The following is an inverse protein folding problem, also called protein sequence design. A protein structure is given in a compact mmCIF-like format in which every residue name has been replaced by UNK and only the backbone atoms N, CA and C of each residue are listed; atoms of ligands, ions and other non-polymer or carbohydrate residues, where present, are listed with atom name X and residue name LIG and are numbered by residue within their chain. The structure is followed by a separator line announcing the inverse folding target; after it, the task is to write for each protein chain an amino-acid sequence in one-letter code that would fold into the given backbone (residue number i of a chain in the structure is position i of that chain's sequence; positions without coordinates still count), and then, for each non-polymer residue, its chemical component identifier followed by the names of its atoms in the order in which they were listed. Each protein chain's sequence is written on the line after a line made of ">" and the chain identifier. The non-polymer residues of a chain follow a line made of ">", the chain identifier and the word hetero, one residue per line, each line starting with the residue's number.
data_IF_460736956188
#
_entry.id   IF_460736956188
#
_cell.length_a   1.000
_cell.length_b   1.000
_cell.length_c   1.000
_cell.angle_alpha   90.00
_cell.angle_beta   90.00
_cell.angle_gamma   90.00
#
_symmetry.space_group_name_H-M   'P 1'
#
loop_
_entity.id
_entity.type
_entity.pdbx_description
1 polymer ?
#
# COMPACT_ATOMS: atom_id res chain seq x y z
N UNK A 1 19.19 -17.37 -16.95
CA UNK A 1 18.04 -18.09 -16.82
C UNK A 1 17.51 -19.32 -16.17
N UNK A 2 16.98 -19.58 -14.89
CA UNK A 2 16.75 -21.30 -14.98
C UNK A 2 15.46 -21.29 -14.95
N UNK A 3 15.27 -22.24 -16.02
CA UNK A 3 13.79 -22.79 -16.41
C UNK A 3 13.14 -23.63 -15.80
N UNK A 4 12.46 -23.63 -14.58
CA UNK A 4 11.94 -24.93 -13.86
C UNK A 4 10.37 -25.22 -14.48
N UNK A 5 11.13 -26.80 -15.14
CA UNK A 5 9.65 -27.37 -15.58
C UNK A 5 8.63 -28.26 -14.90
N UNK A 6 7.39 -27.73 -14.24
CA UNK A 6 6.80 -28.56 -13.27
C UNK A 6 5.80 -29.40 -14.45
N UNK A 7 5.73 -30.45 -14.34
CA UNK A 7 5.51 -31.63 -14.98
C UNK A 7 3.82 -32.30 -13.74
N UNK A 8 2.73 -31.72 -14.35
CA UNK A 8 1.40 -32.27 -13.54
C UNK A 8 0.99 -33.29 -14.55
N UNK A 9 0.74 -34.58 -13.43
CA UNK A 9 0.06 -35.20 -13.82
C UNK A 9 -1.37 -35.52 -13.08
N UNK A 10 -2.01 -35.21 -14.34
CA UNK A 10 -3.64 -34.89 -14.10
C UNK A 10 -4.41 -36.55 -13.70
N UNK A 11 -4.65 -37.41 -12.99
CA UNK A 11 -5.16 -38.18 -12.44
C UNK A 11 -6.68 -38.39 -13.27
N UNK A 12 -7.12 -38.74 -14.15
CA UNK A 12 -8.66 -38.60 -14.30
C UNK A 12 -9.09 -40.22 -14.00
N UNK A 13 -9.82 -39.59 -12.69
CA UNK A 13 -10.83 -40.98 -11.94
C UNK A 13 -12.29 -40.78 -12.72
N UNK A 14 -12.21 -41.79 -13.33
CA UNK A 14 -13.67 -42.14 -14.30
C UNK A 14 -14.50 -42.90 -13.38
N UNK A 15 -15.65 -42.33 -12.99
CA UNK A 15 -16.58 -43.06 -12.18
C UNK A 15 -17.40 -43.64 -13.02
N UNK A 16 -17.55 -45.61 -13.63
CA UNK A 16 -18.52 -46.46 -14.68
C UNK A 16 -19.75 -46.22 -13.75
N UNK A 17 -20.56 -46.14 -14.60
CA UNK A 17 -22.00 -46.78 -14.50
C UNK A 17 -21.93 -48.00 -15.23
N UNK A 18 -22.39 -48.83 -14.85
CA UNK A 18 -22.47 -50.29 -15.26
C UNK A 18 -24.70 -50.07 -15.78
N UNK A 19 -24.14 -50.10 -17.26
CA UNK A 19 -25.32 -50.56 -18.00
C UNK A 19 -25.16 -51.79 -18.53
N UNK A 20 -25.62 -52.93 -18.20
CA UNK A 20 -25.41 -54.25 -18.97
C UNK A 20 -26.22 -54.29 -20.16
N UNK A 21 -25.18 -54.12 -21.57
CA UNK A 21 -26.53 -54.82 -22.39
C UNK A 21 -25.29 -56.15 -23.55
N UNK A 22 -25.62 -57.55 -23.28
CA UNK A 22 -25.01 -58.18 -24.38
C UNK A 22 -25.20 -58.18 -25.46
N UNK A 23 -23.76 -57.75 -26.78
CA UNK A 23 -24.01 -58.14 -28.06
C UNK A 23 -22.58 -57.99 -28.56
N UNK A 24 -22.38 -58.97 -28.56
CA UNK A 24 -20.98 -59.51 -29.63
C UNK A 24 -20.20 -58.38 -30.46
N UNK A 25 -18.97 -58.90 -30.04
CA UNK A 25 -17.52 -59.35 -30.60
C UNK A 25 -17.42 -58.39 -31.84
N UNK A 26 -16.71 -57.37 -32.26
CA UNK A 26 -15.33 -57.08 -32.74
C UNK A 26 -14.86 -56.16 -32.07
N UNK A 27 -13.21 -57.20 -32.29
CA UNK A 27 -11.92 -56.32 -32.04
C UNK A 27 -11.71 -55.14 -32.58
N UNK A 28 -12.05 -54.07 -32.48
CA UNK A 28 -11.17 -52.92 -32.62
C UNK A 28 -10.54 -52.39 -31.90
N UNK A 29 -9.40 -52.45 -31.40
CA UNK A 29 -8.74 -51.39 -30.86
C UNK A 29 -9.05 -50.21 -30.68
N UNK A 30 -9.72 -49.30 -29.50
CA UNK A 30 -9.76 -48.25 -29.29
C UNK A 30 -8.73 -47.08 -29.71
N UNK A 31 -8.62 -46.25 -30.62
CA UNK A 31 -8.04 -45.27 -31.19
C UNK A 31 -7.29 -44.85 -29.87
N UNK A 32 -5.83 -44.63 -29.80
CA UNK A 32 -4.93 -44.20 -29.07
C UNK A 32 -5.04 -43.06 -29.06
N UNK A 33 -5.78 -41.93 -27.90
CA UNK A 33 -5.91 -40.68 -28.48
C UNK A 33 -4.41 -40.20 -27.60
N UNK A 34 -3.82 -39.59 -28.56
CA UNK A 34 -2.51 -38.98 -27.98
C UNK A 34 -3.13 -37.35 -27.55
N UNK A 35 -2.94 -37.56 -26.41
CA UNK A 35 -3.47 -35.89 -25.92
C UNK A 35 -2.43 -35.52 -25.77
N UNK A 36 -1.98 -33.82 -26.92
CA UNK A 36 -0.86 -33.55 -26.87
C UNK A 36 -1.02 -32.20 -25.73
N UNK A 37 0.20 -33.07 -24.87
CA UNK A 37 0.57 -31.89 -23.57
C UNK A 37 0.74 -30.68 -24.32
N UNK A 38 -0.27 -29.80 -23.96
CA UNK A 38 0.18 -28.20 -23.76
C UNK A 38 1.28 -27.79 -22.52
N UNK A 39 2.71 -27.61 -23.09
CA UNK A 39 3.44 -27.49 -22.49
C UNK A 39 3.04 -25.53 -21.71
N UNK A 40 2.33 -25.49 -20.64
CA UNK A 40 2.60 -24.53 -20.55
C UNK A 40 3.60 -23.50 -19.79
N UNK A 41 4.63 -22.80 -20.29
CA UNK A 41 5.45 -22.28 -20.31
C UNK A 41 5.09 -20.76 -18.70
N UNK A 42 5.04 -21.46 -18.04
CA UNK A 42 4.63 -20.00 -16.42
C UNK A 42 5.67 -19.39 -16.71
N UNK A 43 5.98 -18.02 -17.12
CA UNK A 43 7.25 -16.75 -16.22
C UNK A 43 6.77 -16.48 -15.62
N UNK A 44 7.61 -16.88 -14.64
CA UNK A 44 7.94 -16.29 -12.74
C UNK A 44 8.04 -14.72 -12.85
N UNK A 45 6.88 -14.12 -13.36
CA UNK A 45 7.38 -12.17 -13.57
C UNK A 45 8.43 -12.16 -12.43
N UNK A 46 9.57 -11.83 -11.79
CA UNK A 46 9.83 -11.06 -10.90
C UNK A 46 9.30 -9.85 -10.70
N UNK A 47 8.77 -9.69 -9.88
CA UNK A 47 8.07 -8.51 -9.04
C UNK A 47 9.31 -7.99 -8.67
N UNK A 48 9.49 -6.73 -9.71
CA UNK A 48 10.59 -5.87 -8.78
C UNK A 48 9.69 -4.71 -8.46
N UNK A 49 9.60 -4.93 -7.04
CA UNK A 49 9.70 -3.44 -6.61
C UNK A 49 10.00 -2.09 -6.38
N UNK A 50 9.67 -1.42 -6.72
CA UNK A 50 10.35 -0.40 -6.89
C UNK A 50 10.95 0.27 -6.00
N UNK A 51 12.39 0.55 -6.04
CA UNK A 51 13.20 1.18 -4.53
C UNK A 51 12.55 2.09 -3.99
N UNK A 52 12.41 2.18 -2.76
CA UNK A 52 11.88 3.43 -2.08
C UNK A 52 12.74 4.25 -2.01
N UNK A 53 12.72 5.49 -2.12
CA UNK A 53 13.63 6.66 -2.81
C UNK A 53 13.82 7.11 -0.85
N UNK A 54 14.95 7.42 -0.78
CA UNK A 54 15.85 8.01 0.33
C UNK A 54 15.12 9.23 0.53
N UNK A 55 14.37 9.51 2.33
CA UNK A 55 13.52 10.08 3.33
C UNK A 55 14.28 11.15 2.71
N UNK A 56 13.96 12.63 1.68
CA UNK A 56 14.14 13.62 1.79
C UNK A 56 13.08 14.57 1.82
N UNK A 57 12.99 15.95 2.09
CA UNK A 57 12.06 16.46 2.08
C UNK A 57 11.51 17.39 0.65
N UNK A 58 12.24 16.77 -0.09
CA UNK A 58 12.46 16.71 -1.80
C UNK A 58 11.17 15.85 -2.13
N UNK A 59 11.61 14.48 -2.02
CA UNK A 59 11.08 13.25 -1.97
C UNK A 59 9.55 13.40 -1.60
N UNK A 60 9.58 14.09 -0.15
CA UNK A 60 8.47 13.52 0.49
C UNK A 60 7.18 14.93 -0.20
N UNK A 61 8.24 15.99 -0.46
CA UNK A 61 6.90 16.85 -0.99
C UNK A 61 6.62 16.09 -2.99
N UNK A 62 7.68 15.76 -3.58
CA UNK A 62 7.12 14.80 -4.72
C UNK A 62 6.14 13.89 -4.52
N UNK A 63 5.95 12.91 -3.45
CA UNK A 63 4.96 11.83 -3.17
C UNK A 63 3.89 12.87 -2.86
N UNK A 64 4.05 13.63 -1.78
CA UNK A 64 2.58 14.47 -1.82
C UNK A 64 1.86 15.14 -3.05
N UNK A 65 2.83 15.26 -3.72
CA UNK A 65 2.21 15.92 -5.15
C UNK A 65 1.68 15.03 -6.17
N UNK A 66 2.49 14.03 -5.56
CA UNK A 66 1.86 12.49 -6.34
C UNK A 66 0.48 12.25 -6.34
N UNK A 67 0.69 12.08 -4.86
CA UNK A 67 -0.89 11.71 -4.04
C UNK A 67 -2.17 12.79 -4.39
N UNK A 68 -2.11 14.38 -5.18
CA UNK A 68 -2.74 15.43 -5.40
C UNK A 68 -2.82 15.34 -3.38
N UNK A 69 -2.08 15.38 -2.77
CA UNK A 69 -2.62 15.77 -1.36
C UNK A 69 -2.48 17.44 -1.23
N UNK A 70 -3.82 18.15 -0.30
CA UNK A 70 -4.19 19.23 -0.92
C UNK A 70 -3.31 19.81 0.40
N UNK A 71 -2.93 21.45 -0.10
CA UNK A 71 -1.54 22.01 0.82
C UNK A 71 -0.54 21.48 0.90
N UNK A 72 0.00 20.65 -0.03
CA UNK A 72 1.41 19.56 0.42
C UNK A 72 2.77 20.25 0.97
N UNK A 73 2.93 21.88 0.84
CA UNK A 73 3.76 22.46 1.67
C UNK A 73 3.48 22.72 2.88
N UNK A 74 2.43 22.44 3.63
CA UNK A 74 1.49 22.52 4.76
C UNK A 74 1.76 21.04 5.44
N UNK A 75 1.47 20.29 4.31
CA UNK A 75 1.39 18.60 5.20
C UNK A 75 3.05 18.61 5.26
N UNK A 76 4.30 18.77 4.32
CA UNK A 76 5.40 18.27 4.49
C UNK A 76 5.88 19.39 6.04
N UNK A 77 5.36 20.68 6.17
CA UNK A 77 5.70 21.30 7.64
C UNK A 77 5.46 20.28 8.63
N UNK A 78 3.86 20.00 8.84
CA UNK A 78 3.45 19.01 9.71
C UNK A 78 4.75 17.67 9.54
N UNK A 79 4.54 17.00 8.76
CA UNK A 79 5.90 15.86 9.00
C UNK A 79 6.96 16.34 9.84
N UNK A 80 8.06 17.69 9.08
CA UNK A 80 8.90 17.65 10.02
C UNK A 80 8.99 18.11 10.86
N UNK A 81 8.02 19.00 11.92
CA UNK A 81 7.61 19.30 13.34
C UNK A 81 7.53 18.03 14.10
N UNK A 82 6.67 17.30 13.13
CA UNK A 82 6.43 15.69 13.89
C UNK A 82 7.50 14.67 14.09
N UNK A 83 7.93 14.60 13.22
CA UNK A 83 9.26 13.76 13.42
C UNK A 83 10.46 14.30 13.37
N UNK A 84 10.39 15.51 13.65
CA UNK A 84 12.05 16.16 14.41
C UNK A 84 12.57 16.17 12.88
N UNK A 85 12.54 16.91 11.81
CA UNK A 85 13.12 16.65 10.64
C UNK A 85 13.34 15.38 10.20
N UNK A 86 12.41 14.45 10.34
CA UNK A 86 12.49 13.24 10.30
C UNK A 86 13.54 12.11 11.11
N UNK A 87 14.50 12.94 12.46
CA UNK A 87 15.63 12.18 12.90
C UNK A 87 14.40 11.63 14.62
N UNK A 88 13.16 12.03 14.92
CA UNK A 88 12.84 10.97 15.73
C UNK A 88 12.99 9.96 15.91
N UNK A 89 12.39 9.23 17.26
CA UNK A 89 12.64 7.47 17.40
C UNK A 89 11.22 7.06 16.90
N UNK A 90 9.90 7.54 16.26
CA UNK A 90 8.84 7.13 15.76
C UNK A 90 9.00 7.45 14.39
N UNK A 91 9.93 8.41 14.05
CA UNK A 91 9.88 8.65 12.47
C UNK A 91 11.08 6.80 12.28
N UNK A 92 11.89 7.24 12.83
CA UNK A 92 13.14 5.70 12.08
C UNK A 92 12.49 4.29 12.13
N UNK A 93 11.85 4.25 13.71
CA UNK A 93 11.80 3.06 13.86
C UNK A 93 10.48 2.33 13.47
N UNK A 94 9.06 3.27 13.39
CA UNK A 94 7.71 2.68 12.85
C UNK A 94 7.92 3.56 11.25
N UNK A 95 8.00 4.13 10.49
CA UNK A 95 8.43 4.68 9.52
C UNK A 95 7.17 5.82 9.34
N UNK A 96 7.17 6.43 10.13
CA UNK A 96 5.94 7.20 11.12
C UNK A 96 6.48 8.73 11.03
N UNK A 97 6.22 9.79 9.90
CA UNK A 97 6.77 10.80 9.62
C UNK A 97 5.37 11.93 10.75
N UNK A 98 4.25 11.72 10.90
CA UNK A 98 3.08 12.40 11.25
C UNK A 98 2.60 12.35 12.72
N UNK A 99 3.40 11.28 13.21
CA UNK A 99 2.87 10.87 15.03
C UNK A 99 1.68 9.94 14.65
N UNK A 100 1.33 9.85 13.81
CA UNK A 100 0.07 9.14 13.82
C UNK A 100 -0.29 7.70 14.64
N UNK A 101 -1.17 7.71 15.47
CA UNK A 101 -1.75 6.65 15.96
C UNK A 101 -2.64 5.78 15.17
N UNK A 102 -2.74 4.45 16.13
CA UNK A 102 -4.45 3.23 14.36
C UNK A 102 -4.98 3.69 14.65
N UNK A 103 -5.47 4.12 13.36
CA UNK A 103 -6.90 4.59 13.24
C UNK A 103 -8.27 3.66 13.75
N UNK A 104 -8.94 4.40 14.39
CA UNK A 104 -10.54 3.02 14.45
C UNK A 104 -11.44 3.31 14.02
N UNK A 105 -11.64 4.67 13.13
CA UNK A 105 -12.82 5.30 12.75
C UNK A 105 -12.59 5.83 11.22
N UNK A 106 -11.59 5.54 10.49
CA UNK A 106 -10.73 5.31 9.61
C UNK A 106 -10.16 4.66 8.64
N UNK A 107 -10.25 4.19 7.55
CA UNK A 107 -9.20 3.33 7.04
C UNK A 107 -8.38 3.47 7.08
N UNK A 108 -7.19 2.75 7.21
CA UNK A 108 -5.39 3.08 7.08
C UNK A 108 -4.80 1.70 6.79
N UNK A 109 -3.80 2.10 6.08
CA UNK A 109 -2.60 1.20 5.78
C UNK A 109 -1.89 0.94 6.96
N UNK A 110 -1.81 0.92 8.02
CA UNK A 110 -0.83 0.91 9.22
C UNK A 110 -0.60 -0.78 9.42
N UNK A 111 0.72 -1.21 10.28
CA UNK A 111 0.72 -2.55 9.84
C UNK A 111 0.96 -3.05 11.58
N UNK A 112 0.34 -2.52 12.13
CA UNK A 112 -0.12 -2.33 13.42
C UNK A 112 0.70 -1.02 14.23
N UNK A 113 0.94 -1.50 15.75
CA UNK A 113 1.74 -0.43 16.55
C UNK A 113 2.46 -0.62 17.87
N UNK A 114 3.48 0.11 17.26
CA UNK A 114 4.66 0.52 18.39
C UNK A 114 4.90 1.93 19.49
N UNK A 115 5.25 1.48 20.31
CA UNK A 115 5.61 2.85 20.99
C UNK A 115 4.04 3.80 21.16
N UNK A 116 3.42 3.34 21.09
CA UNK A 116 1.84 4.12 20.92
C UNK A 116 1.85 4.69 19.52
N UNK A 117 2.48 4.75 19.10
CA UNK A 117 1.95 4.82 17.32
C UNK A 117 1.85 4.16 16.47
N UNK A 118 0.76 4.17 15.31
CA UNK A 118 1.13 3.14 13.73
C UNK A 118 2.79 3.20 13.58
N UNK A 119 2.83 1.59 12.74
CA UNK A 119 4.04 1.38 12.08
C UNK A 119 3.82 1.44 10.64
N UNK A 120 4.34 1.48 9.90
CA UNK A 120 4.63 1.74 8.60
C UNK A 120 5.65 1.03 7.55
N UNK A 121 5.18 -0.06 6.53
CA UNK A 121 6.74 -0.84 5.76
C UNK A 121 7.49 0.41 5.17
N UNK A 122 7.13 1.73 4.92
CA UNK A 122 8.09 2.72 4.94
C UNK A 122 7.52 3.92 4.74
N UNK A 123 8.30 4.76 4.78
CA UNK A 123 7.84 6.42 4.61
C UNK A 123 6.74 6.56 3.77
N UNK A 124 6.83 6.18 2.77
CA UNK A 124 5.74 6.25 1.88
C UNK A 124 4.56 5.88 2.23
N UNK A 125 4.42 4.82 2.92
CA UNK A 125 3.09 4.37 3.45
C UNK A 125 2.56 4.85 4.46
N UNK A 126 3.24 5.73 5.73
CA UNK A 126 2.78 6.99 6.50
C UNK A 126 1.91 8.32 5.54
N UNK A 127 3.35 8.62 4.16
CA UNK A 127 2.17 9.47 3.92
C UNK A 127 0.79 9.40 3.48
N UNK A 128 0.64 8.02 2.65
CA UNK A 128 -0.44 7.32 2.22
C UNK A 128 -1.30 7.18 3.28
N UNK A 129 -1.09 6.77 4.54
CA UNK A 129 -1.48 7.28 5.59
C UNK A 129 -2.77 8.26 6.08
N UNK A 130 -1.66 9.34 5.69
CA UNK A 130 -1.80 10.88 5.93
C UNK A 130 -2.84 11.30 4.50
N UNK A 131 -2.96 11.03 3.87
CA UNK A 131 -3.50 11.35 2.56
C UNK A 131 -5.21 10.61 2.98
N UNK A 132 -4.80 9.79 3.38
CA UNK A 132 -6.28 9.01 3.85
C UNK A 132 -7.06 9.64 4.85
N UNK A 133 -6.31 10.47 5.57
CA UNK A 133 -6.73 10.85 6.99
C UNK A 133 -7.27 12.12 6.35
N UNK A 134 -6.49 12.88 5.40
CA UNK A 134 -6.64 14.59 5.03
C UNK A 134 -8.34 14.38 3.92
N UNK A 135 -8.28 12.98 3.21
CA UNK A 135 -9.59 12.50 2.53
C UNK A 135 -10.85 12.63 3.71
N UNK A 136 -10.67 12.11 4.82
CA UNK A 136 -11.17 11.94 6.29
C UNK A 136 -12.18 13.02 6.38
N UNK A 137 -10.96 13.99 6.77
CA UNK A 137 -11.04 15.23 8.34
C UNK A 137 -11.33 16.77 7.16
N UNK A 138 -10.50 16.18 6.59
CA UNK A 138 -10.21 17.72 5.85
C UNK A 138 -10.37 18.30 4.54
N UNK A 139 -11.41 16.88 4.03
CA UNK A 139 -12.17 16.96 3.09
C UNK A 139 -12.49 18.41 2.33
N UNK A 140 -13.10 18.83 3.13
CA UNK A 140 -14.13 20.56 3.19
C UNK A 140 -13.52 21.62 3.23
N UNK A 141 -12.04 21.50 3.49
CA UNK A 141 -11.16 22.48 2.69
C UNK A 141 -10.50 23.15 2.39
N UNK A 142 -11.05 24.05 1.58
CA UNK A 142 -10.97 24.50 0.06
C UNK A 142 -9.85 25.87 0.14
N UNK A 143 -9.52 26.42 1.42
CA UNK A 143 -8.32 27.59 1.65
C UNK A 143 -7.12 27.00 2.87
N UNK A 144 -6.01 27.57 2.35
CA UNK A 144 -5.00 27.62 3.68
C UNK A 144 -5.16 27.95 4.89
N UNK A 145 -6.50 28.97 4.74
CA UNK A 145 -7.06 29.05 6.32
C UNK A 145 -7.61 28.60 6.91
N UNK A 146 -8.26 27.77 6.23
CA UNK A 146 -9.34 26.61 6.68
C UNK A 146 -8.67 25.49 7.44
N UNK A 147 -7.61 25.37 7.05
CA UNK A 147 -6.81 24.59 6.85
C UNK A 147 -5.87 24.04 8.32
N UNK A 148 -5.52 26.03 8.61
CA UNK A 148 -5.27 26.29 9.77
C UNK A 148 -5.60 25.95 10.77
N UNK A 149 -6.50 26.96 10.58
CA UNK A 149 -8.20 26.85 11.69
C UNK A 149 -8.04 25.17 11.94
N UNK A 150 -8.62 24.07 11.18
CA UNK A 150 -8.33 23.16 11.61
C UNK A 150 -6.96 22.06 12.25
N UNK A 151 -5.75 22.63 11.82
CA UNK A 151 -4.99 22.27 12.82
C UNK A 151 -4.80 23.16 14.05
N UNK A 152 -5.05 24.04 14.20
CA UNK A 152 -5.26 25.01 15.24
C UNK A 152 -6.45 23.99 16.70
N UNK A 153 -7.79 23.52 15.89
CA UNK A 153 -8.68 23.02 16.94
C UNK A 153 -8.92 21.49 17.13
N UNK A 154 -8.22 20.72 16.03
CA UNK A 154 -8.20 19.32 16.19
C UNK A 154 -7.20 18.28 16.07
N UNK A 155 -6.33 18.79 15.65
CA UNK A 155 -4.69 18.13 15.02
C UNK A 155 -3.99 18.13 16.24
N UNK A 156 -3.65 19.12 16.77
CA UNK A 156 -2.77 19.35 18.10
C UNK A 156 -3.71 20.51 18.69
N UNK A 157 -2.61 20.55 20.26
CA UNK A 157 -3.45 21.33 21.35
C UNK A 157 -2.72 22.55 21.43
N UNK A 158 -3.65 23.55 20.38
CA UNK A 158 -3.56 25.18 20.48
C UNK A 158 -2.92 25.18 19.13
N UNK A 159 -2.93 27.34 19.26
CA UNK A 159 -2.70 28.04 18.48
C UNK A 159 -1.38 27.79 18.11
N UNK A 160 -0.21 27.46 18.83
CA UNK A 160 1.38 27.44 18.66
C UNK A 160 1.25 26.21 17.53
N UNK A 161 0.66 25.50 17.49
CA UNK A 161 1.14 24.14 16.34
C UNK A 161 1.07 24.76 14.98
N UNK A 162 -0.44 24.95 14.82
CA UNK A 162 -0.74 26.23 13.55
C UNK A 162 0.36 27.24 12.85
N UNK A 163 1.09 28.15 13.88
CA UNK A 163 1.79 29.30 13.98
C UNK A 163 2.97 28.63 13.29
N UNK A 164 3.62 27.38 14.35
CA UNK A 164 4.63 26.57 13.95
C UNK A 164 4.71 26.41 12.63
N UNK A 165 3.68 25.29 12.23
CA UNK A 165 3.46 24.80 10.72
C UNK A 165 3.51 25.91 10.01
N UNK A 166 2.74 27.10 9.72
CA UNK A 166 2.47 27.91 9.22
C UNK A 166 4.25 28.76 8.41
N UNK A 167 4.88 28.97 9.85
CA UNK A 167 5.91 29.24 9.71
C UNK A 167 7.12 28.29 8.66
N UNK A 168 7.22 26.88 8.86
CA UNK A 168 7.96 26.59 8.10
C UNK A 168 7.54 26.63 6.41
N UNK A 169 6.30 26.50 6.30
CA UNK A 169 5.38 25.68 5.44
C UNK A 169 5.49 27.41 4.64
N UNK A 170 5.66 28.05 4.88
CA UNK A 170 6.28 29.83 3.53
C UNK A 170 7.15 29.90 3.47
N UNK A 171 8.21 28.66 4.18
CA UNK A 171 9.68 28.67 3.00
C UNK A 171 9.66 27.59 2.57
N UNK A 172 8.81 26.64 1.64
CA UNK A 172 8.35 25.33 1.96
C UNK A 172 7.39 25.86 -0.23
N UNK A 173 6.60 27.19 0.00
CA UNK A 173 6.05 27.64 -1.31
C UNK A 173 6.89 27.85 -2.34
#
# INVERSE_FOLDING_TARGET
>A
MNKQVISFKSSVVIVGCMIAAFTILSMTKPPVVIEKVKTVTVYKDKIIHPEIPELTKENVMSYLKELNVKFPHIVLAQAIIESGTFTSKICKKNNNLFGMREARLRISNNLGTQFGHAVYSNWEESVVDYALYQATYLSKCKTESQYYSYLADSYAAGPRYSVAVKKIADKLK
#
